data_IF_189047479280
#
_entry.id   IF_189047479280
#
_cell.length_a   1.000
_cell.length_b   1.000
_cell.length_c   1.000
_cell.angle_alpha   90.00
_cell.angle_beta   90.00
_cell.angle_gamma   90.00
#
_symmetry.space_group_name_H-M   'P 1'
#
loop_
_entity.id
_entity.type
_entity.pdbx_description
1 polymer ?
#
# COMPACT_ATOMS: atom_id res chain seq x y z
N UNK A 1 18.57 -34.93 36.16
CA UNK A 1 17.64 -34.76 34.80
C UNK A 1 17.22 -33.71 34.82
N UNK A 2 17.63 -32.40 34.02
CA UNK A 2 16.49 -31.00 34.29
C UNK A 2 15.70 -31.10 32.69
N UNK A 3 14.43 -31.22 32.77
CA UNK A 3 13.99 -30.98 31.90
C UNK A 3 14.09 -29.38 30.77
N UNK A 4 14.62 -29.44 29.86
CA UNK A 4 14.34 -28.02 29.01
C UNK A 4 13.49 -27.72 28.91
N UNK A 5 12.32 -26.99 29.07
CA UNK A 5 11.61 -26.32 28.91
C UNK A 5 11.81 -25.74 27.47
N UNK A 6 11.34 -25.69 26.23
CA UNK A 6 11.20 -25.54 25.44
C UNK A 6 10.62 -24.02 25.10
N UNK A 7 11.96 -22.75 24.95
CA UNK A 7 10.32 -21.43 25.22
C UNK A 7 9.69 -21.60 23.42
N UNK A 8 8.71 -21.26 23.34
CA UNK A 8 8.14 -21.16 22.42
C UNK A 8 8.71 -19.95 21.69
N UNK A 9 8.64 -19.59 20.78
CA UNK A 9 9.40 -18.50 19.99
C UNK A 9 8.47 -17.49 19.77
N UNK A 10 8.75 -16.49 20.62
CA UNK A 10 7.70 -15.55 20.32
C UNK A 10 7.53 -14.69 19.08
N UNK A 11 6.34 -14.90 19.10
CA UNK A 11 6.09 -13.84 17.35
C UNK A 11 6.61 -12.41 17.62
N UNK A 12 8.07 -12.42 16.75
CA UNK A 12 8.82 -10.77 16.95
C UNK A 12 7.73 -9.65 16.36
N UNK A 13 7.28 -8.83 17.53
CA UNK A 13 6.73 -7.42 17.01
C UNK A 13 7.79 -6.84 16.77
N UNK A 14 8.62 -7.16 15.60
CA UNK A 14 9.69 -6.39 15.50
C UNK A 14 9.25 -5.33 14.04
N UNK A 15 9.60 -4.25 14.55
CA UNK A 15 9.41 -2.77 13.62
C UNK A 15 10.70 -3.62 12.40
N UNK A 16 10.48 -2.70 11.06
CA UNK A 16 11.45 -2.88 9.91
C UNK A 16 12.51 -2.01 10.58
N UNK A 17 13.41 -2.42 9.91
CA UNK A 17 15.14 -2.16 10.39
C UNK A 17 15.12 -0.90 9.97
N UNK A 18 16.16 -0.02 10.20
CA UNK A 18 16.36 1.10 9.49
C UNK A 18 17.03 1.20 8.09
N UNK A 19 17.82 -0.07 7.70
CA UNK A 19 18.34 -0.28 6.67
C UNK A 19 17.34 -0.46 5.06
N UNK A 20 16.05 -1.78 5.58
CA UNK A 20 15.21 -1.96 4.97
C UNK A 20 14.01 -1.11 4.59
N UNK A 21 14.15 0.13 5.74
CA UNK A 21 13.16 1.57 5.70
C UNK A 21 13.54 2.37 4.90
N UNK A 22 14.74 2.62 4.80
CA UNK A 22 15.85 3.95 3.65
C UNK A 22 15.44 2.70 2.34
N UNK A 23 16.17 1.41 2.16
CA UNK A 23 15.89 0.80 1.03
C UNK A 23 14.36 1.10 -0.06
N UNK A 24 13.19 0.38 1.11
CA UNK A 24 12.05 0.95 -0.01
C UNK A 24 11.46 1.92 0.15
N UNK A 25 12.10 3.16 1.08
CA UNK A 25 11.20 4.69 0.38
C UNK A 25 12.31 5.11 -0.38
N UNK A 26 13.08 5.32 -0.14
CA UNK A 26 14.32 5.65 -1.57
C UNK A 26 13.88 4.79 -2.93
N UNK A 27 13.71 3.61 -3.13
CA UNK A 27 13.46 2.64 -4.05
C UNK A 27 12.23 3.57 -4.97
N UNK A 28 11.19 3.91 -3.58
CA UNK A 28 9.76 4.21 -4.44
C UNK A 28 9.65 5.74 -5.05
N UNK A 29 10.73 6.55 -4.27
CA UNK A 29 10.99 8.12 -4.46
C UNK A 29 11.49 7.88 -5.56
N UNK A 30 12.74 7.39 -6.08
CA UNK A 30 13.44 7.35 -7.40
C UNK A 30 12.72 6.78 -8.30
N UNK A 31 11.44 5.92 -8.25
CA UNK A 31 10.55 5.37 -9.20
C UNK A 31 9.79 6.78 -9.66
N UNK A 32 9.33 7.39 -8.46
CA UNK A 32 8.57 8.99 -8.83
C UNK A 32 9.21 9.58 -9.34
N UNK A 33 10.79 10.15 -9.25
CA UNK A 33 11.43 11.12 -9.67
C UNK A 33 11.78 10.68 -11.06
N UNK A 34 11.64 8.99 -11.37
CA UNK A 34 12.00 8.90 -13.32
C UNK A 34 10.50 8.58 -13.55
N UNK A 35 9.20 8.86 -13.19
CA UNK A 35 8.47 9.22 -13.60
C UNK A 35 7.90 10.72 -13.54
N UNK A 36 8.62 10.99 -12.92
CA UNK A 36 8.82 12.85 -13.60
C UNK A 36 9.07 13.32 -14.66
N UNK A 37 9.89 12.31 -15.50
CA UNK A 37 10.57 12.49 -16.55
C UNK A 37 9.93 11.55 -17.80
N UNK A 38 10.88 11.76 -19.40
CA UNK A 38 10.44 10.82 -19.91
C UNK A 38 11.12 9.32 -20.42
N UNK A 39 11.56 9.32 -19.32
CA UNK A 39 12.60 8.12 -18.91
C UNK A 39 11.87 6.81 -18.36
N UNK A 40 10.34 7.10 -17.40
CA UNK A 40 9.85 6.20 -17.05
C UNK A 40 9.50 4.74 -17.84
N UNK A 41 9.16 3.64 -16.80
CA UNK A 41 9.29 2.41 -17.28
C UNK A 41 7.67 2.06 -17.09
N UNK A 42 7.49 0.84 -17.54
CA UNK A 42 6.39 -0.35 -17.05
C UNK A 42 6.74 -0.32 -15.58
N UNK A 43 8.07 -1.17 -15.34
CA UNK A 43 8.90 -1.10 -13.92
C UNK A 43 8.56 -0.04 -12.66
N UNK A 44 8.73 1.13 -12.93
CA UNK A 44 8.42 2.12 -12.31
C UNK A 44 6.97 2.67 -11.74
N UNK A 45 6.12 2.55 -12.76
CA UNK A 45 4.88 2.78 -12.89
C UNK A 45 4.13 1.75 -11.68
N UNK A 46 4.75 0.22 -12.26
CA UNK A 46 4.52 -1.24 -11.53
C UNK A 46 4.68 -0.49 -9.80
N UNK A 47 5.82 -0.06 -9.87
CA UNK A 47 6.24 -0.17 -8.15
C UNK A 47 5.36 1.10 -7.73
N UNK A 48 5.03 2.33 -7.89
CA UNK A 48 4.30 2.55 -7.23
C UNK A 48 2.43 2.22 -6.96
N UNK A 49 2.20 1.65 -8.29
CA UNK A 49 0.90 0.82 -7.99
C UNK A 49 1.12 -0.59 -7.20
N UNK A 50 1.49 -0.84 -7.29
CA UNK A 50 2.28 -1.67 -5.70
C UNK A 50 2.49 -1.72 -4.51
N UNK A 51 2.81 -0.19 -4.34
CA UNK A 51 3.02 0.59 -2.91
C UNK A 51 1.34 0.84 -2.59
N UNK A 52 0.80 1.58 -3.51
CA UNK A 52 -0.31 2.16 -3.54
C UNK A 52 -1.51 0.74 -3.11
N UNK A 53 -1.32 0.07 -3.38
CA UNK A 53 -2.14 -1.28 -2.82
C UNK A 53 -1.51 -2.15 -1.42
N UNK A 54 -0.08 -2.30 -1.03
CA UNK A 54 0.29 -2.50 0.34
C UNK A 54 0.21 -1.46 1.69
N UNK A 55 0.09 0.16 0.81
CA UNK A 55 -0.19 1.42 2.07
C UNK A 55 -1.93 1.17 1.83
N UNK A 56 -2.61 1.24 1.02
CA UNK A 56 -4.36 0.68 1.60
C UNK A 56 -4.39 -0.36 2.28
N UNK A 57 -3.31 -1.73 2.23
CA UNK A 57 -3.73 -2.62 3.07
C UNK A 57 -3.32 -1.95 4.35
N UNK A 58 -2.46 -1.52 4.60
CA UNK A 58 -1.89 -0.63 5.98
C UNK A 58 -2.80 -0.29 6.55
N UNK A 59 -3.63 1.01 5.70
CA UNK A 59 -4.56 2.03 6.17
C UNK A 59 -5.80 0.83 6.80
N UNK A 60 -6.56 0.05 5.89
CA UNK A 60 -7.37 -1.42 5.86
C UNK A 60 -7.06 -1.40 7.59
N UNK A 61 -5.59 -1.95 7.64
CA UNK A 61 -5.29 -2.81 9.21
C UNK A 61 -5.26 -1.30 10.24
N UNK A 62 -5.64 -0.10 10.03
CA UNK A 62 -5.51 1.06 10.95
C UNK A 62 -4.01 1.63 11.24
N UNK A 63 -3.32 1.37 9.90
CA UNK A 63 -2.05 2.46 10.37
C UNK A 63 -1.82 3.58 8.68
N UNK A 64 -1.23 4.99 9.28
CA UNK A 64 -1.11 6.15 8.77
C UNK A 64 -2.43 6.30 9.07
N UNK A 65 -2.33 7.76 7.91
CA UNK A 65 -3.85 8.35 7.61
C UNK A 65 -5.00 8.15 7.75
N UNK A 66 -5.92 8.93 8.52
CA UNK A 66 -7.42 8.80 8.05
C UNK A 66 -8.21 8.69 6.55
N UNK A 67 -7.23 9.41 6.21
CA UNK A 67 -7.84 10.32 4.58
C UNK A 67 -7.88 9.22 3.36
N UNK A 68 -8.79 8.39 3.52
CA UNK A 68 -8.84 7.36 2.23
C UNK A 68 -8.99 8.12 1.19
N UNK A 69 -9.60 8.96 0.81
CA UNK A 69 -9.41 10.03 -0.06
C UNK A 69 -8.30 9.91 -1.35
N UNK A 70 -6.84 9.67 -0.63
CA UNK A 70 -5.42 9.64 -1.34
C UNK A 70 -5.63 8.71 -2.17
N UNK A 71 -5.99 7.25 -2.05
CA UNK A 71 -5.86 6.18 -2.70
C UNK A 71 -6.85 6.75 -3.90
N UNK A 72 -8.37 6.65 -3.82
CA UNK A 72 -8.70 7.25 -4.99
C UNK A 72 -8.61 8.13 -5.79
N UNK A 73 -7.76 9.11 -5.42
CA UNK A 73 -7.24 10.22 -6.38
C UNK A 73 -6.01 9.77 -7.26
N UNK A 74 -4.84 9.17 -6.32
CA UNK A 74 -4.07 8.12 -7.04
C UNK A 74 -4.30 7.32 -8.14
N UNK A 75 -5.72 6.36 -7.81
CA UNK A 75 -5.66 5.25 -8.48
C UNK A 75 -6.39 5.57 -9.85
N UNK A 76 -7.10 7.03 -9.86
CA UNK A 76 -7.57 7.85 -11.37
C UNK A 76 -5.91 8.21 -11.99
N UNK A 77 -5.37 8.71 -11.24
CA UNK A 77 -4.38 9.50 -12.10
C UNK A 77 -3.57 8.32 -12.94
N UNK A 78 -3.41 7.35 -11.88
CA UNK A 78 -2.27 6.11 -12.30
C UNK A 78 -2.62 5.22 -13.40
N UNK A 79 -4.42 4.89 -13.08
CA UNK A 79 -5.18 4.43 -14.31
C UNK A 79 -5.06 5.53 -15.75
N UNK A 80 -5.10 6.21 -15.68
CA UNK A 80 -4.77 7.23 -16.98
C UNK A 80 -4.03 7.23 -17.27
N UNK A 81 -2.61 7.19 -16.46
CA UNK A 81 -1.10 7.09 -17.22
C UNK A 81 -1.34 5.54 -17.86
N UNK A 82 -1.56 4.74 -17.29
CA UNK A 82 -1.27 3.09 -17.94
C UNK A 82 -2.21 2.82 -18.83
N UNK A 83 -3.68 3.72 -19.21
CA UNK A 83 -4.05 3.65 -20.26
C UNK A 83 -3.50 4.30 -21.54
N UNK A 84 -3.16 5.51 -21.58
CA UNK A 84 -2.43 6.69 -21.96
C UNK A 84 -1.46 6.11 -22.92
N UNK A 85 -0.12 5.27 -22.04
CA UNK A 85 0.58 4.51 -22.50
C UNK A 85 0.80 3.84 -23.75
N UNK A 86 0.70 4.23 -25.00
CA UNK A 86 0.85 3.03 -26.10
C UNK A 86 2.04 1.54 -25.56
N UNK A 87 2.42 0.44 -26.61
CA UNK A 87 3.07 -0.86 -26.10
C UNK A 87 4.37 -0.19 -25.54
N UNK A 88 4.79 0.99 -26.56
CA UNK A 88 6.63 1.21 -26.41
C UNK A 88 6.71 2.62 -25.83
N UNK A 89 5.57 3.19 -25.59
CA UNK A 89 5.40 4.49 -24.98
C UNK A 89 6.28 4.43 -23.39
N UNK A 90 7.03 5.36 -22.98
CA UNK A 90 7.58 5.88 -21.72
C UNK A 90 6.35 6.31 -21.27
N UNK A 91 6.49 6.09 -19.31
CA UNK A 91 5.43 6.51 -18.86
C UNK A 91 5.80 7.59 -17.87
N UNK A 92 5.01 8.71 -18.14
CA UNK A 92 5.40 9.98 -17.48
C UNK A 92 4.11 10.70 -16.19
N UNK A 93 4.43 11.14 -15.63
CA UNK A 93 3.34 11.62 -14.83
C UNK A 93 3.13 12.96 -14.96
N UNK A 94 1.91 13.55 -15.42
CA UNK A 94 1.64 14.52 -15.65
C UNK A 94 1.38 15.35 -14.57
N UNK A 95 1.96 16.61 -14.47
CA UNK A 95 1.83 17.94 -13.29
C UNK A 95 1.04 17.41 -11.97
N UNK A 96 -0.28 17.15 -12.45
CA UNK A 96 -1.70 17.15 -11.86
C UNK A 96 -1.51 15.99 -11.15
N UNK A 97 -0.53 14.91 -11.36
CA UNK A 97 -0.81 13.22 -10.72
C UNK A 97 0.31 13.27 -9.72
N UNK A 98 1.47 14.02 -9.74
CA UNK A 98 3.16 14.31 -8.85
C UNK A 98 2.33 14.29 -7.74
N UNK A 99 1.58 15.53 -7.57
CA UNK A 99 1.56 15.86 -5.93
C UNK A 99 0.58 14.54 -5.43
N UNK A 100 -0.55 14.11 -6.08
CA UNK A 100 -1.17 12.93 -5.08
C UNK A 100 -0.23 11.58 -4.82
N UNK A 101 0.59 11.70 -6.01
CA UNK A 101 1.61 10.60 -5.62
C UNK A 101 2.62 10.77 -4.76
N UNK A 102 3.17 12.09 -4.63
CA UNK A 102 4.21 12.46 -3.83
C UNK A 102 3.65 11.84 -2.11
N UNK A 103 2.15 12.20 -1.98
CA UNK A 103 1.35 12.54 -0.73
C UNK A 103 0.83 11.21 -0.49
N UNK A 104 1.24 10.43 -1.54
CA UNK A 104 0.82 8.23 -0.69
C UNK A 104 1.67 8.12 -0.54
N UNK A 105 3.13 8.62 -1.18
CA UNK A 105 4.77 8.04 -0.80
C UNK A 105 4.84 8.35 0.90
N UNK A 106 4.44 9.71 1.21
CA UNK A 106 4.89 9.95 2.54
C UNK A 106 4.05 9.04 3.15
N UNK A 107 2.47 8.94 3.01
CA UNK A 107 1.65 8.17 4.05
C UNK A 107 2.57 6.76 4.10
N UNK A 108 3.31 6.37 2.74
CA UNK A 108 3.47 4.63 3.00
C UNK A 108 4.77 5.36 3.74
N UNK A 109 5.67 6.11 3.68
CA UNK A 109 6.87 6.39 4.62
C UNK A 109 6.47 6.05 6.21
N UNK A 110 5.60 6.61 6.49
CA UNK A 110 4.98 6.64 7.56
C UNK A 110 4.68 5.64 8.37
N UNK A 111 3.96 4.79 7.33
CA UNK A 111 3.52 3.43 7.88
C UNK A 111 4.91 2.11 8.08
N UNK A 112 6.01 2.97 7.08
CA UNK A 112 7.04 1.58 7.36
C UNK A 112 7.82 2.31 8.36
N UNK A 113 7.44 3.27 9.17
CA UNK A 113 7.95 3.56 10.05
C UNK A 113 7.62 3.38 11.30
N UNK A 114 6.13 3.26 11.44
CA UNK A 114 5.40 3.15 12.45
C UNK A 114 4.16 1.81 12.46
N UNK A 115 4.13 0.86 11.47
CA UNK A 115 3.49 -0.62 11.64
C UNK A 115 4.34 -1.59 12.00
N UNK A 116 3.73 -2.55 12.47
CA UNK A 116 4.41 -3.78 12.87
C UNK A 116 4.95 -4.66 11.68
N UNK A 117 6.32 -5.10 11.91
CA UNK A 117 6.74 -5.99 10.56
C UNK A 117 5.79 -7.01 9.93
N UNK A 118 4.70 -7.57 10.89
CA UNK A 118 3.87 -8.38 10.50
C UNK A 118 2.85 -8.13 10.02
N UNK A 119 2.24 -6.97 9.92
CA UNK A 119 1.35 -6.13 9.24
C UNK A 119 1.88 -5.23 8.14
N UNK A 120 3.36 -4.96 7.98
CA UNK A 120 3.94 -5.00 6.52
C UNK A 120 4.11 -5.96 5.94
N UNK A 121 4.73 -7.24 6.32
CA UNK A 121 4.34 -8.46 5.05
C UNK A 121 3.05 -9.03 5.53
N UNK A 122 1.78 -8.82 5.68
CA UNK A 122 0.47 -8.85 5.38
C UNK A 122 -0.05 -8.09 4.43
N UNK A 123 0.20 -7.11 4.28
CA UNK A 123 -0.23 -5.62 3.40
C UNK A 123 0.61 -6.06 2.08
N UNK A 124 1.99 -6.21 2.08
CA UNK A 124 2.28 -6.42 0.94
C UNK A 124 1.93 -8.30 0.16
N UNK A 125 1.49 -9.31 1.09
CA UNK A 125 1.06 -10.65 0.65
C UNK A 125 -0.15 -10.22 0.02
N UNK A 126 -0.97 -9.34 1.21
CA UNK A 126 -2.45 -8.83 0.18
C UNK A 126 -2.12 -8.33 -0.94
N UNK A 127 -1.24 -7.19 -1.49
CA UNK A 127 -0.90 -6.67 -2.40
C UNK A 127 -0.81 -7.70 -3.80
N UNK A 128 -0.18 -8.49 -3.53
CA UNK A 128 0.88 -9.28 -4.23
C UNK A 128 -0.20 -10.36 -4.50
N UNK A 129 -1.18 -10.95 -3.89
CA UNK A 129 -2.08 -11.89 -4.33
C UNK A 129 -3.22 -11.30 -4.91
N UNK A 130 -3.61 -9.70 -4.93
CA UNK A 130 -4.67 -9.11 -6.09
C UNK A 130 -3.67 -8.78 -7.39
N UNK A 131 -2.62 -9.07 -7.17
CA UNK A 131 -2.09 -8.87 -8.67
C UNK A 131 -1.69 -10.09 -9.38
N UNK A 132 -1.52 -11.06 -8.92
CA UNK A 132 -1.87 -12.78 -9.29
C UNK A 132 -3.14 -12.96 -9.23
N UNK A 133 -3.99 -12.77 -9.26
CA UNK A 133 -5.65 -13.13 -8.96
C UNK A 133 -5.57 -13.06 -10.68
N UNK A 134 -7.13 -13.35 -11.22
CA UNK A 134 -7.34 -13.42 -12.61
C UNK A 134 -7.94 -12.20 -12.52
N UNK A 135 -8.32 -11.96 -14.48
CA UNK A 135 -8.65 -10.51 -14.18
C UNK A 135 -10.26 -9.82 -13.15
N UNK A 136 -11.05 -10.69 -13.31
CA UNK A 136 -12.21 -11.01 -12.77
C UNK A 136 -12.16 -10.88 -11.13
N UNK A 137 -11.55 -11.59 -10.35
CA UNK A 137 -10.94 -11.49 -9.02
C UNK A 137 -10.17 -10.40 -8.30
N UNK A 138 -9.21 -9.48 -9.45
CA UNK A 138 -8.55 -9.03 -9.25
C UNK A 138 -9.13 -7.28 -8.86
N UNK A 139 -9.45 -7.13 -7.39
CA UNK A 139 -9.78 -5.83 -6.42
C UNK A 139 -8.98 -4.70 -7.23
N UNK A 140 -9.95 -3.64 -7.58
CA UNK A 140 -9.72 -2.12 -7.65
C UNK A 140 -9.72 -1.17 -6.24
N UNK A 141 -8.83 -0.58 -6.28
CA UNK A 141 -8.76 0.60 -4.90
C UNK A 141 -10.61 1.18 -4.67
N UNK A 142 -11.21 1.45 -5.93
CA UNK A 142 -12.68 1.88 -5.48
C UNK A 142 -13.79 0.66 -4.48
N UNK A 143 -13.31 -0.72 -5.23
CA UNK A 143 -14.06 -1.71 -4.38
C UNK A 143 -12.95 -2.23 -3.23
N UNK A 144 -12.04 -1.67 -2.95
CA UNK A 144 -11.36 -2.31 -1.87
C UNK A 144 -11.33 -1.45 -0.90
N UNK A 145 -11.62 0.23 -1.09
CA UNK A 145 -12.29 1.10 -0.24
C UNK A 145 -13.84 1.31 0.35
N UNK A 146 -14.61 0.61 -0.80
CA UNK A 146 -16.06 0.15 -0.54
C UNK A 146 -16.47 -0.90 0.88
N UNK A 147 -15.35 -2.22 0.70
CA UNK A 147 -14.94 -3.18 1.59
C UNK A 147 -14.46 -3.00 3.11
N UNK A 148 -14.07 -1.84 2.73
CA UNK A 148 -13.14 -0.97 4.36
C UNK A 148 -13.98 -0.04 4.78
N UNK A 149 -15.18 0.57 3.88
CA UNK A 149 -16.13 1.23 5.04
C UNK A 149 -17.14 0.45 5.42
N UNK A 150 -17.31 -0.73 4.66
CA UNK A 150 -18.54 -1.80 5.24
C UNK A 150 -18.25 -2.28 6.19
N UNK A 151 -16.89 -3.28 6.47
CA UNK A 151 -16.29 -3.19 7.63
C UNK A 151 -16.24 -2.54 8.60
N UNK A 152 -15.68 -1.06 8.54
CA UNK A 152 -15.91 -0.32 9.63
C UNK A 152 -17.11 0.49 10.38
N UNK A 153 -18.06 -0.06 9.03
CA UNK A 153 -19.48 0.31 9.34
C UNK A 153 -20.47 -0.45 10.75
N UNK A 154 -19.83 -1.81 10.32
CA UNK A 154 -20.33 -2.72 10.87
C UNK A 154 -19.62 -2.84 12.56
N UNK A 155 -18.36 -2.90 12.58
CA UNK A 155 -17.58 -2.93 13.61
C UNK A 155 -18.06 -1.66 14.63
N UNK A 156 -18.36 -0.36 14.23
CA UNK A 156 -19.12 0.50 14.65
C UNK A 156 -20.57 0.12 15.20
N UNK A 157 -21.73 -0.50 14.39
CA UNK A 157 -22.54 -1.06 14.92
C UNK A 157 -22.73 -1.96 16.15
N UNK A 158 -21.48 -3.04 15.98
CA UNK A 158 -21.51 -4.38 16.78
C UNK A 158 -21.36 -3.83 18.44
N UNK A 159 -20.18 -2.86 18.14
CA UNK A 159 -19.81 -2.02 19.79
C UNK A 159 -20.76 -1.28 20.21
N UNK A 160 -21.51 -0.50 19.59
CA UNK A 160 -23.04 0.19 19.91
C UNK A 160 -24.15 -0.83 20.53
N UNK A 161 -24.16 -1.96 20.08
CA UNK A 161 -24.59 -3.03 20.55
C UNK A 161 -24.71 -3.48 22.11
N UNK A 162 -23.19 -3.62 22.00
CA UNK A 162 -22.51 -4.72 23.39
C UNK A 162 -22.31 -3.33 24.82
N UNK A 163 -22.62 -2.28 24.15
CA UNK A 163 -23.03 -0.94 25.60
C UNK A 163 -24.21 -0.63 25.88
N UNK A 164 -25.04 -1.16 25.28
CA UNK A 164 -26.64 -0.81 25.69
C UNK A 164 -26.92 -1.84 26.35
#
# INVERSE_FOLDING_TARGET
MALRVRSIPQRGHGTLSTAALIDLSLRNHLCLSTLRTEHGAAFHLGTIVRTMFASFFLFDAGYGDENVLIYSEVDLMLSELATSAKLDAHYSLGAHAEEPTARLLAVYDNQLQTAPLVELVAAHQRAERNFHASPEERLSIPTLIQRSKRRRTEMRRMQSTIIS
#
